data_IF_566661823212
#
_entry.id   IF_566661823212
#
_cell.length_a   1.000
_cell.length_b   1.000
_cell.length_c   1.000
_cell.angle_alpha   90.00
_cell.angle_beta   90.00
_cell.angle_gamma   90.00
#
_symmetry.space_group_name_H-M   'P 1'
#
loop_
_entity.id
_entity.type
_entity.pdbx_description
1 polymer ?
#
# COMPACT_ATOMS: atom_id res chain seq x y z
N UNK A 1 10.72 30.55 51.24
CA UNK A 1 9.31 30.95 50.26
C UNK A 1 9.27 29.99 49.94
N UNK A 2 8.21 28.83 50.54
CA UNK A 2 8.21 27.90 49.47
C UNK A 2 6.86 27.57 48.37
N UNK A 3 7.67 27.02 47.71
CA UNK A 3 6.57 26.83 46.20
C UNK A 3 5.21 25.86 46.85
N UNK A 4 4.01 26.53 47.50
CA UNK A 4 3.01 25.38 47.33
C UNK A 4 1.85 25.28 46.29
N UNK A 5 2.21 24.41 45.43
CA UNK A 5 2.07 24.09 43.90
C UNK A 5 1.27 22.53 44.07
N UNK A 6 0.38 21.92 44.69
CA UNK A 6 -0.63 21.20 44.88
C UNK A 6 -0.39 20.23 43.73
N UNK A 7 0.36 18.81 43.92
CA UNK A 7 0.76 17.61 42.59
C UNK A 7 -0.78 17.69 42.05
N UNK A 8 -1.76 18.42 41.98
CA UNK A 8 -3.53 18.26 41.12
C UNK A 8 -3.43 19.11 40.12
N UNK A 9 -2.53 19.96 39.53
CA UNK A 9 -2.71 20.93 38.59
C UNK A 9 -2.37 21.02 37.29
N UNK A 10 -1.84 19.55 36.81
CA UNK A 10 -1.81 19.51 35.41
C UNK A 10 -2.64 19.82 34.70
N UNK A 11 -2.89 20.95 33.57
CA UNK A 11 -3.91 21.44 32.66
C UNK A 11 -4.60 20.06 31.87
N UNK A 12 -5.86 19.87 31.88
CA UNK A 12 -6.58 18.87 31.30
C UNK A 12 -6.17 18.71 30.43
N UNK A 13 -5.70 17.43 29.37
CA UNK A 13 -5.20 16.91 28.06
C UNK A 13 -6.75 17.15 27.22
N UNK A 14 -6.65 17.93 26.69
CA UNK A 14 -7.99 17.35 25.62
C UNK A 14 -7.62 16.88 24.34
N UNK A 15 -8.17 15.48 24.23
CA UNK A 15 -7.90 14.96 22.69
C UNK A 15 -8.55 15.27 21.91
N UNK A 16 -8.49 15.82 20.79
CA UNK A 16 -9.56 16.33 19.24
C UNK A 16 -8.92 14.85 18.50
N UNK A 17 -10.00 14.35 18.50
CA UNK A 17 -10.20 12.68 17.40
C UNK A 17 -10.24 13.20 15.67
N UNK A 18 -9.61 13.31 15.38
CA UNK A 18 -10.38 13.14 13.49
C UNK A 18 -10.50 11.28 12.84
N UNK A 19 -11.50 11.07 13.36
CA UNK A 19 -12.08 9.76 12.55
C UNK A 19 -11.60 9.80 10.93
N UNK A 20 -11.19 9.11 10.70
CA UNK A 20 -10.71 8.91 9.18
C UNK A 20 -10.68 7.52 8.40
N UNK A 21 -11.44 7.52 7.57
CA UNK A 21 -11.80 6.62 7.23
C UNK A 21 -10.25 5.66 6.42
N UNK A 22 -10.25 4.28 6.10
CA UNK A 22 -9.17 3.82 5.61
C UNK A 22 -8.86 3.87 4.30
N UNK A 23 -7.61 4.23 3.75
CA UNK A 23 -7.12 4.33 2.22
C UNK A 23 -6.94 3.67 1.74
N UNK A 24 -6.67 2.27 2.27
CA UNK A 24 -5.82 0.79 2.41
C UNK A 24 -6.78 0.48 0.57
N UNK A 25 -7.96 0.66 0.85
CA UNK A 25 -9.55 -0.17 -0.02
C UNK A 25 -9.20 0.10 -1.45
N UNK A 26 -9.22 1.76 -1.67
CA UNK A 26 -8.60 2.11 -2.45
C UNK A 26 -7.62 2.16 -3.04
N UNK A 27 -6.51 2.15 -2.40
CA UNK A 27 -4.92 2.05 -3.23
C UNK A 27 -5.00 0.18 -3.09
N UNK A 28 -5.60 -0.47 -3.00
CA UNK A 28 -5.82 -1.66 -3.62
C UNK A 28 -6.65 -1.91 -4.52
N UNK A 29 -7.33 -1.62 -4.73
CA UNK A 29 -8.29 -1.29 -5.67
C UNK A 29 -7.61 -0.81 -7.23
N UNK A 30 -7.28 0.37 -7.18
CA UNK A 30 -5.55 0.46 -7.98
C UNK A 30 -4.87 -0.47 -8.23
N UNK A 31 -4.29 -0.71 -7.21
CA UNK A 31 -3.48 -1.75 -7.81
C UNK A 31 -3.54 -3.38 -8.49
N UNK A 32 -5.19 -3.76 -8.22
CA UNK A 32 -5.82 -4.47 -8.62
C UNK A 32 -5.97 -4.48 -10.34
N UNK A 33 -6.74 -3.17 -10.63
CA UNK A 33 -6.76 -2.91 -11.56
C UNK A 33 -5.58 -2.69 -12.60
N UNK A 34 -4.38 -2.06 -12.05
CA UNK A 34 -3.09 -1.65 -12.68
C UNK A 34 -2.50 -2.84 -13.18
N UNK A 35 -2.30 -4.24 -11.98
CA UNK A 35 -1.63 -4.91 -12.03
C UNK A 35 -2.47 -6.46 -13.01
N UNK A 36 -3.82 -6.44 -13.27
CA UNK A 36 -4.85 -7.05 -13.69
C UNK A 36 -4.26 -6.37 -15.22
N UNK A 37 -4.25 -5.94 -15.84
CA UNK A 37 -4.44 -4.93 -17.55
C UNK A 37 -2.88 -5.36 -17.63
N UNK A 38 -1.54 -5.44 -16.99
CA UNK A 38 -0.22 -5.66 -17.03
C UNK A 38 -0.46 -7.09 -17.24
N UNK A 39 -0.97 -7.65 -16.38
CA UNK A 39 -0.73 -9.19 -16.45
C UNK A 39 -1.03 -9.34 -17.48
N UNK A 40 -2.69 -9.52 -18.39
CA UNK A 40 -3.00 -9.50 -19.09
C UNK A 40 -2.18 -9.21 -20.57
N UNK A 41 -1.56 -8.03 -20.26
CA UNK A 41 -0.07 -7.59 -21.60
C UNK A 41 0.61 -8.72 -21.21
N UNK A 42 1.06 -8.92 -20.33
CA UNK A 42 2.75 -9.92 -20.67
C UNK A 42 2.08 -11.51 -20.79
N UNK A 43 1.01 -12.00 -20.63
CA UNK A 43 0.34 -13.30 -20.61
C UNK A 43 -0.10 -13.03 -22.37
N UNK A 44 -0.08 -12.50 -23.07
CA UNK A 44 -0.46 -12.34 -24.05
C UNK A 44 -2.30 -12.20 -24.56
N UNK A 45 -2.90 -11.77 -23.56
CA UNK A 45 -4.52 -11.52 -23.72
C UNK A 45 -4.39 -10.01 -24.22
N UNK A 46 -3.22 -9.16 -24.57
CA UNK A 46 -3.98 -8.13 -25.17
C UNK A 46 -2.25 -7.77 -26.27
N UNK A 47 -2.99 -7.70 -27.78
CA UNK A 47 -1.80 -7.38 -28.59
C UNK A 47 -0.52 -6.48 -28.20
N UNK A 48 0.11 -6.56 -28.83
CA UNK A 48 1.59 -5.29 -27.99
C UNK A 48 1.24 -3.51 -28.50
N UNK A 49 0.28 -3.80 -29.30
CA UNK A 49 -0.29 -2.23 -30.31
C UNK A 49 -0.99 -1.65 -29.43
N UNK A 50 -1.62 -2.51 -28.30
CA UNK A 50 -2.44 -1.73 -26.82
C UNK A 50 -1.41 -1.61 -25.58
N UNK A 51 -0.70 -1.74 -25.79
CA UNK A 51 0.83 -0.79 -24.65
C UNK A 51 0.28 0.33 -24.57
N UNK A 52 -0.23 1.13 -25.26
CA UNK A 52 -0.35 2.75 -24.77
C UNK A 52 -1.61 2.63 -24.28
N UNK A 53 -2.53 2.07 -24.67
CA UNK A 53 -3.84 1.68 -23.43
C UNK A 53 -3.52 1.44 -22.16
N UNK A 54 -2.96 0.47 -22.02
CA UNK A 54 -2.40 0.11 -21.07
C UNK A 54 -1.61 1.03 -20.22
N UNK A 55 -1.04 1.82 -20.75
CA UNK A 55 0.04 2.73 -20.20
C UNK A 55 -1.15 4.05 -19.06
N UNK A 56 -2.13 4.35 -20.42
CA UNK A 56 -3.15 5.48 -19.60
C UNK A 56 -3.73 4.54 -18.34
N UNK A 57 -4.05 3.49 -18.48
CA UNK A 57 -4.05 2.96 -16.92
C UNK A 57 -3.53 2.69 -16.26
N UNK A 58 -2.44 3.23 -16.47
CA UNK A 58 -1.77 2.49 -15.19
C UNK A 58 -1.23 4.66 -14.48
N UNK A 59 -1.50 5.60 -15.41
CA UNK A 59 -1.19 6.77 -15.51
C UNK A 59 -2.24 7.63 -15.08
N UNK A 60 -3.72 7.20 -15.58
CA UNK A 60 -4.91 8.30 -15.14
C UNK A 60 -6.28 7.06 -14.15
N UNK A 61 -5.37 5.71 -13.71
CA UNK A 61 -5.93 4.90 -12.84
C UNK A 61 -5.67 4.76 -11.88
N UNK A 62 -4.48 3.95 -12.18
CA UNK A 62 -3.72 3.44 -10.59
C UNK A 62 -3.20 4.43 -9.98
N UNK A 63 -2.00 5.52 -10.81
CA UNK A 63 -1.04 6.49 -10.05
C UNK A 63 -2.02 7.32 -9.37
N UNK A 64 -3.28 7.73 -9.77
CA UNK A 64 -4.19 8.63 -8.97
C UNK A 64 -4.98 7.86 -7.81
N UNK A 65 -5.17 6.73 -8.03
CA UNK A 65 -5.63 6.35 -6.91
C UNK A 65 -4.99 5.95 -5.45
N UNK A 66 -3.45 5.55 -6.01
CA UNK A 66 -2.85 5.15 -4.93
C UNK A 66 -1.87 6.60 -4.74
N UNK A 67 -1.74 7.58 -4.94
CA UNK A 67 -1.68 8.57 -4.67
C UNK A 67 -2.53 9.44 -3.51
N UNK A 68 -4.00 9.39 -3.67
CA UNK A 68 -4.86 9.85 -2.92
C UNK A 68 -4.51 8.77 -1.52
N UNK A 69 -4.36 7.72 -1.84
CA UNK A 69 -4.56 6.51 -0.77
C UNK A 69 -3.02 7.08 0.00
N UNK A 70 -1.96 6.83 -0.25
CA UNK A 70 -0.68 7.62 0.14
C UNK A 70 -0.73 9.09 1.19
N UNK A 71 -1.55 9.92 0.36
CA UNK A 71 -1.69 11.21 0.72
C UNK A 71 -2.46 10.79 2.23
N UNK A 72 -4.02 10.00 2.13
CA UNK A 72 -4.73 10.17 3.33
C UNK A 72 -3.94 8.97 4.33
N UNK A 73 -3.10 8.26 3.69
CA UNK A 73 -2.17 7.09 4.81
C UNK A 73 -1.57 8.51 5.60
N UNK A 74 -0.62 9.28 4.82
CA UNK A 74 0.38 10.20 6.14
C UNK A 74 -0.73 10.91 6.97
N UNK A 75 -1.85 11.28 6.75
CA UNK A 75 -2.74 11.57 7.30
C UNK A 75 -3.56 10.80 8.55
N UNK A 76 -3.60 9.32 8.25
CA UNK A 76 -3.91 8.29 9.26
C UNK A 76 -3.21 8.01 10.15
N UNK A 77 -1.71 8.07 9.84
CA UNK A 77 -0.37 7.58 10.24
C UNK A 77 -0.14 6.33 10.34
N UNK A 78 -0.63 5.81 9.26
CA UNK A 78 -0.78 4.32 8.69
C UNK A 78 0.48 4.18 7.77
N UNK A 79 1.72 3.90 8.06
CA UNK A 79 2.81 3.80 6.92
C UNK A 79 2.43 2.66 5.95
N UNK A 80 1.87 1.84 6.42
CA UNK A 80 1.81 0.53 5.05
C UNK A 80 0.62 1.30 4.18
N UNK A 81 -0.30 2.50 4.60
CA UNK A 81 -0.68 3.08 3.71
C UNK A 81 -0.06 4.39 2.75
N UNK A 82 0.29 4.71 3.62
CA UNK A 82 1.32 6.00 2.96
C UNK A 82 3.12 5.87 1.90
N UNK A 83 3.52 5.31 3.18
CA UNK A 83 4.63 4.76 1.89
C UNK A 83 4.41 3.50 1.17
N UNK A 84 3.90 2.75 1.51
CA UNK A 84 3.43 1.27 -0.03
C UNK A 84 2.87 2.15 -0.28
N UNK A 85 1.62 2.76 -0.24
CA UNK A 85 1.04 3.37 -2.38
C UNK A 85 1.83 4.87 -2.21
N UNK A 86 2.39 5.30 -1.83
CA UNK A 86 3.62 6.39 -2.33
C UNK A 86 4.44 5.11 -3.30
N UNK A 87 5.32 4.30 -3.08
CA UNK A 87 6.17 3.52 -3.98
C UNK A 87 5.40 2.57 -5.06
N UNK A 88 4.11 2.41 -4.60
CA UNK A 88 3.44 1.80 -5.93
C UNK A 88 3.26 3.25 -6.97
N UNK A 89 2.41 3.90 -6.50
CA UNK A 89 1.97 5.21 -7.05
C UNK A 89 3.16 5.61 -8.15
N UNK A 90 4.15 5.96 -7.73
CA UNK A 90 5.32 6.33 -8.27
C UNK A 90 5.93 5.34 -8.87
N UNK A 91 5.69 4.14 -8.92
CA UNK A 91 5.85 2.96 -9.67
C UNK A 91 5.29 2.85 -10.84
N UNK A 92 4.09 2.97 -10.62
CA UNK A 92 3.34 3.17 -12.06
C UNK A 92 3.04 4.24 -12.95
N UNK A 93 3.25 5.23 -12.04
CA UNK A 93 3.75 6.44 -12.71
C UNK A 93 4.76 6.58 -14.01
N UNK A 94 6.02 6.09 -13.43
CA UNK A 94 7.20 5.43 -14.21
C UNK A 94 6.87 4.95 -15.16
N UNK A 95 6.08 3.37 -14.95
CA UNK A 95 6.19 2.54 -15.89
C UNK A 95 5.09 3.27 -17.46
N UNK A 96 3.75 3.78 -17.00
CA UNK A 96 3.48 4.05 -17.71
C UNK A 96 3.76 5.31 -18.41
N UNK A 97 4.63 6.05 -18.17
CA UNK A 97 5.83 7.07 -18.75
C UNK A 97 6.31 6.16 -19.83
N UNK A 98 7.06 5.36 -19.54
CA UNK A 98 8.01 4.02 -20.05
C UNK A 98 7.20 3.67 -21.32
N UNK A 99 6.35 2.84 -20.93
CA UNK A 99 5.20 2.50 -22.07
C UNK A 99 4.17 2.86 -22.92
N UNK A 100 4.15 4.76 -22.68
CA UNK A 100 4.24 5.21 -23.66
C UNK A 100 4.82 5.86 -24.82
N UNK A 101 6.16 5.80 -23.95
CA UNK A 101 7.24 6.66 -24.83
C UNK A 101 8.03 5.67 -25.42
N UNK A 102 7.91 4.19 -25.31
CA UNK A 102 9.50 2.87 -25.40
C UNK A 102 8.57 2.18 -26.52
N UNK A 103 9.16 1.56 -27.90
CA UNK A 103 8.27 0.77 -28.86
C UNK A 103 7.42 -0.44 -28.24
N UNK A 104 6.12 -0.68 -28.75
CA UNK A 104 5.20 -1.69 -28.41
C UNK A 104 5.95 -2.99 -27.84
N UNK A 105 6.08 -3.91 -26.94
CA UNK A 105 6.72 -4.60 -26.77
C UNK A 105 8.17 -4.60 -26.43
N UNK A 106 8.83 -4.21 -26.56
CA UNK A 106 10.19 -3.44 -26.15
C UNK A 106 10.39 -3.51 -24.71
N UNK A 107 11.16 -3.89 -23.96
CA UNK A 107 12.01 -4.16 -22.88
C UNK A 107 12.76 -2.71 -22.48
N UNK A 108 12.57 -2.20 -21.21
CA UNK A 108 13.31 -0.90 -20.86
C UNK A 108 14.45 -1.62 -19.79
N UNK A 109 15.56 -1.32 -19.66
CA UNK A 109 16.43 -1.49 -18.67
C UNK A 109 16.40 -1.00 -17.12
N UNK A 110 16.03 0.32 -17.77
CA UNK A 110 15.65 1.28 -16.42
C UNK A 110 14.28 0.80 -15.68
N UNK A 111 12.96 0.75 -16.72
CA UNK A 111 11.97 0.28 -15.49
C UNK A 111 12.33 -0.93 -15.02
N UNK A 112 13.27 -2.04 -15.54
CA UNK A 112 13.49 -2.73 -14.76
C UNK A 112 14.68 -3.04 -13.31
N UNK A 113 15.54 -1.65 -13.34
CA UNK A 113 16.19 -1.62 -12.18
C UNK A 113 15.42 -0.82 -11.34
N UNK A 114 14.44 0.01 -11.65
CA UNK A 114 13.27 0.65 -10.55
C UNK A 114 12.09 -0.24 -10.03
N UNK A 115 11.82 -1.72 -10.72
CA UNK A 115 11.26 -2.54 -10.81
C UNK A 115 11.80 -3.11 -9.64
N UNK A 116 12.89 -3.79 -9.49
CA UNK A 116 13.94 -3.97 -8.95
C UNK A 116 14.05 -3.36 -6.95
N UNK A 117 13.93 -2.03 -7.69
CA UNK A 117 14.48 -0.86 -6.09
C UNK A 117 13.05 -1.24 -5.46
N UNK A 118 11.77 -0.62 -6.07
CA UNK A 118 10.48 -0.69 -6.21
C UNK A 118 10.20 -2.08 -4.89
N UNK A 119 10.18 -3.15 -5.91
CA UNK A 119 10.09 -4.44 -5.18
C UNK A 119 10.74 -4.43 -3.54
N UNK A 120 12.32 -4.06 -3.60
CA UNK A 120 12.82 -3.88 -1.99
C UNK A 120 12.22 -2.35 -1.49
N UNK A 121 12.19 -1.72 -2.11
CA UNK A 121 11.41 -0.35 -1.01
C UNK A 121 9.57 -0.66 -0.24
N UNK A 122 9.14 -1.83 -0.76
CA UNK A 122 8.40 -2.40 -0.17
C UNK A 122 8.50 -3.11 1.06
N UNK A 123 9.69 -3.86 1.33
CA UNK A 123 9.81 -3.85 2.09
C UNK A 123 9.71 -2.99 3.38
N UNK A 124 10.48 -1.48 3.36
CA UNK A 124 9.54 -1.09 4.37
C UNK A 124 8.67 -0.57 5.12
N UNK A 125 7.50 -0.50 4.09
CA UNK A 125 6.19 -0.83 5.07
C UNK A 125 5.16 -1.55 5.65
N UNK A 126 6.20 -2.88 4.88
CA UNK A 126 5.78 -4.04 5.20
C UNK A 126 6.04 -4.75 6.41
N UNK A 127 7.65 -3.96 7.07
CA UNK A 127 8.24 -4.36 8.24
C UNK A 127 7.46 -3.60 8.92
N UNK A 128 7.13 -2.71 8.54
CA UNK A 128 6.70 -0.75 9.52
C UNK A 128 5.25 -1.69 10.37
N UNK A 129 4.40 -2.31 9.30
CA UNK A 129 3.46 -2.53 9.88
C UNK A 129 2.85 -3.88 10.56
N UNK A 130 4.38 -4.78 10.89
CA UNK A 130 4.05 -5.65 11.27
C UNK A 130 3.14 -6.72 11.82
N UNK A 131 2.64 -7.49 12.51
CA UNK A 131 1.48 -8.19 12.86
C UNK A 131 0.26 -8.20 12.74
N UNK A 132 0.61 -6.66 13.11
CA UNK A 132 -1.53 -5.60 12.81
C UNK A 132 -1.74 -5.78 11.95
N UNK A 133 -1.21 -5.57 10.73
CA UNK A 133 -1.66 -5.50 9.29
C UNK A 133 -2.02 -6.96 8.30
N UNK A 134 -1.63 -7.99 8.79
CA UNK A 134 -1.35 -9.36 8.19
C UNK A 134 -1.61 -9.37 6.43
N UNK A 135 -2.95 -8.88 6.00
CA UNK A 135 -3.80 -8.80 4.76
C UNK A 135 -3.22 -7.58 4.03
N UNK A 136 -2.69 -6.58 4.62
CA UNK A 136 -1.70 -5.38 3.80
C UNK A 136 -1.15 -5.77 3.64
N UNK A 137 0.25 -6.30 4.21
CA UNK A 137 1.40 -6.61 4.46
C UNK A 137 1.80 -8.02 3.27
N UNK A 138 0.43 -8.82 3.53
CA UNK A 138 0.43 -10.39 1.86
C UNK A 138 0.50 -9.33 1.01
N UNK A 139 -0.54 -8.15 0.60
CA UNK A 139 -0.94 -7.80 -1.00
C UNK A 139 0.67 -7.07 -1.19
N UNK A 140 1.40 -6.60 -0.26
CA UNK A 140 2.90 -5.75 -0.32
C UNK A 140 3.64 -6.82 -0.75
N UNK A 141 3.59 -8.56 -0.39
CA UNK A 141 4.87 -9.11 -0.51
C UNK A 141 4.12 -9.65 -2.01
N UNK A 142 3.18 -9.95 -2.40
CA UNK A 142 2.71 -10.44 -3.53
C UNK A 142 3.47 -9.52 -4.82
N UNK A 143 3.07 -8.17 -4.31
CA UNK A 143 3.21 -7.38 -5.06
C UNK A 143 4.75 -6.91 -5.72
N UNK A 144 5.69 -7.12 -4.08
CA UNK A 144 6.97 -7.15 -4.43
C UNK A 144 7.46 -8.28 -5.35
N UNK A 145 7.26 -9.12 -5.21
CA UNK A 145 7.49 -10.60 -6.04
C UNK A 145 7.01 -9.93 -7.28
N UNK A 146 5.92 -9.83 -7.42
CA UNK A 146 5.16 -9.08 -8.79
C UNK A 146 6.31 -8.05 -9.65
N UNK A 147 6.88 -7.45 -8.74
CA UNK A 147 7.86 -6.00 -9.25
C UNK A 147 9.31 -6.76 -9.29
N UNK A 148 9.63 -7.78 -8.90
CA UNK A 148 11.58 -8.80 -8.76
C UNK A 148 10.88 -9.52 -10.23
N UNK A 149 10.13 -10.21 -10.52
CA UNK A 149 9.49 -11.14 -11.35
C UNK A 149 9.44 -10.38 -13.00
N UNK A 150 8.76 -9.11 -13.12
CA UNK A 150 8.62 -8.18 -14.17
C UNK A 150 9.85 -7.39 -14.43
N UNK A 151 10.60 -6.92 -13.49
CA UNK A 151 11.95 -6.46 -13.59
C UNK A 151 12.91 -7.15 -13.93
N UNK A 152 13.19 -8.64 -13.62
CA UNK A 152 14.10 -9.38 -13.90
C UNK A 152 13.83 -9.47 -15.68
N UNK A 153 12.28 -9.72 -16.20
CA UNK A 153 11.87 -9.71 -17.25
C UNK A 153 12.34 -8.54 -18.18
N UNK A 154 12.51 -7.10 -17.29
CA UNK A 154 12.44 -5.99 -18.52
C UNK A 154 14.24 -5.90 -18.39
N UNK A 155 15.06 -6.41 -17.24
CA UNK A 155 16.42 -6.75 -18.02
C UNK A 155 17.12 -7.81 -18.77
N UNK A 156 16.43 -9.11 -18.66
CA UNK A 156 16.96 -10.16 -19.33
C UNK A 156 16.42 -10.37 -20.89
N UNK A 157 14.90 -9.82 -21.21
CA UNK A 157 13.88 -9.96 -22.16
C UNK A 157 13.70 -11.36 -22.06
N UNK A 158 13.89 -12.27 -20.69
CA UNK A 158 13.10 -13.62 -21.01
C UNK A 158 12.02 -14.09 -20.99
N UNK A 159 11.30 -14.55 -22.31
CA UNK A 159 10.13 -14.95 -21.97
C UNK A 159 9.46 -15.61 -20.89
N UNK A 160 10.26 -16.38 -20.43
CA UNK A 160 9.54 -17.07 -19.06
C UNK A 160 9.37 -16.71 -17.79
N UNK A 161 10.06 -15.20 -17.37
CA UNK A 161 10.15 -14.43 -16.56
C UNK A 161 8.39 -13.44 -16.68
N UNK A 162 8.39 -13.13 -18.20
CA UNK A 162 6.92 -12.09 -18.54
C UNK A 162 6.20 -13.00 -17.96
N UNK A 163 5.93 -14.29 -18.51
CA UNK A 163 4.84 -15.17 -18.19
C UNK A 163 4.81 -15.54 -16.38
N UNK A 164 6.02 -15.71 -15.78
CA UNK A 164 5.82 -15.98 -14.44
C UNK A 164 5.26 -14.80 -13.64
N UNK A 165 5.69 -13.41 -14.18
CA UNK A 165 4.81 -11.93 -13.87
C UNK A 165 4.01 -12.01 -14.08
N UNK A 166 3.19 -12.27 -15.77
CA UNK A 166 2.16 -12.82 -15.48
C UNK A 166 0.77 -12.99 -14.69
N UNK A 167 1.68 -14.42 -13.81
CA UNK A 167 0.34 -15.55 -13.47
C UNK A 167 0.71 -14.55 -11.94
N UNK A 168 1.94 -14.37 -11.40
CA UNK A 168 1.80 -13.59 -10.29
C UNK A 168 1.28 -12.15 -10.47
N UNK A 169 1.11 -11.43 -11.39
CA UNK A 169 0.18 -10.35 -11.17
C UNK A 169 -1.48 -10.55 -11.16
N UNK A 170 -1.41 -12.01 -12.06
CA UNK A 170 -3.45 -12.18 -11.34
C UNK A 170 -3.66 -12.84 -10.29
N UNK A 171 -2.66 -13.50 -9.18
CA UNK A 171 -2.69 -13.74 -8.13
C UNK A 171 -2.75 -12.18 -7.79
N UNK A 172 -1.93 -11.42 -7.71
CA UNK A 172 -2.10 -10.12 -7.14
C UNK A 172 -3.22 -9.41 -7.12
N UNK A 173 -3.85 -9.41 -8.24
CA UNK A 173 -5.50 -8.80 -8.57
C UNK A 173 -6.30 -9.10 -7.83
N UNK A 174 -6.36 -10.82 -7.78
CA UNK A 174 -7.32 -11.31 -6.74
C UNK A 174 -7.08 -10.92 -5.04
N UNK A 175 -5.77 -10.84 -4.49
CA UNK A 175 -5.31 -10.82 -3.54
C UNK A 175 -5.80 -9.17 -3.22
N UNK A 176 -5.63 -8.43 -3.96
CA UNK A 176 -5.44 -7.20 -3.55
C UNK A 176 -7.20 -6.92 -3.54
N UNK A 177 -8.17 -7.42 -4.50
CA UNK A 177 -9.05 -7.24 -4.53
C UNK A 177 -10.38 -7.75 -3.43
N UNK A 178 -9.82 -9.03 -2.75
CA UNK A 178 -10.29 -9.82 -1.44
C UNK A 178 -9.93 -8.73 -0.30
N UNK A 179 -8.50 -7.91 0.03
CA UNK A 179 -8.06 -7.12 0.70
C UNK A 179 -9.06 -6.42 0.90
N UNK A 180 -9.31 -5.34 -0.22
CA UNK A 180 -9.90 -4.24 -0.16
C UNK A 180 -11.53 -4.17 0.43
N UNK A 181 -12.39 -5.69 -0.55
CA UNK A 181 -13.61 -5.42 0.22
C UNK A 181 -13.75 -6.10 1.56
N UNK A 182 -12.76 -6.74 1.96
CA UNK A 182 -12.47 -7.42 3.42
C UNK A 182 -12.02 -6.08 4.61
N UNK A 183 -11.46 -5.04 3.83
CA UNK A 183 -10.83 -4.30 4.63
C UNK A 183 -12.16 -2.98 4.93
N UNK A 184 -13.11 -2.87 3.74
CA UNK A 184 -14.01 -2.03 3.60
C UNK A 184 -15.37 -2.67 4.77
N UNK A 185 -15.18 -4.13 4.17
CA UNK A 185 -16.28 -4.62 5.04
C UNK A 185 -16.50 -4.37 6.70
N UNK A 186 -14.74 -4.94 6.98
CA UNK A 186 -14.78 -4.60 8.66
C UNK A 186 -14.92 -3.30 9.26
N UNK A 187 -14.68 -2.20 8.33
CA UNK A 187 -14.81 -0.79 8.53
C UNK A 187 -16.86 -0.33 9.21
N UNK A 188 -17.24 -0.93 7.62
CA UNK A 188 -18.38 -0.69 7.59
C UNK A 188 -19.42 -1.65 8.62
N UNK A 189 -18.91 -2.51 8.82
CA UNK A 189 -19.66 -3.67 9.74
C UNK A 189 -18.74 -3.75 11.99
N UNK A 190 -18.08 -3.11 11.38
CA UNK A 190 -17.30 -2.48 12.89
C UNK A 190 -16.82 -4.37 13.22
N UNK A 191 -16.41 -5.02 12.63
CA UNK A 191 -16.44 -6.19 12.97
C UNK A 191 -15.80 -7.16 11.69
N UNK A 192 -14.57 -7.95 12.16
CA UNK A 192 -13.92 -8.72 11.25
C UNK A 192 -15.37 -9.84 10.36
N UNK A 193 -15.74 -9.69 9.63
CA UNK A 193 -16.63 -10.02 8.28
C UNK A 193 -15.57 -10.91 7.67
N UNK A 194 -14.64 -10.86 6.97
CA UNK A 194 -14.09 -11.89 5.74
C UNK A 194 -12.52 -11.86 7.35
N UNK A 195 -11.70 -13.02 6.65
CA UNK A 195 -10.70 -13.09 7.67
C UNK A 195 -9.61 -12.14 7.12
N UNK A 196 -9.03 -11.47 8.29
CA UNK A 196 -8.23 -10.01 7.72
C UNK A 196 -7.35 -10.50 8.52
N UNK A 197 -6.82 -11.76 9.52
CA UNK A 197 -6.22 -12.28 10.26
C UNK A 197 -4.77 -11.25 11.08
N UNK A 198 -6.28 -10.04 11.68
CA UNK A 198 -5.08 -8.85 12.65
C UNK A 198 -4.62 -9.47 14.27
N UNK A 199 -3.97 -9.66 14.37
CA UNK A 199 -2.95 -9.70 16.12
C UNK A 199 -2.53 -8.50 16.37
N UNK A 200 -2.24 -8.46 17.99
CA UNK A 200 -1.80 -7.31 18.45
C UNK A 200 -2.59 -6.08 18.38
N UNK A 201 -2.19 -5.06 18.55
CA UNK A 201 -2.54 -4.15 18.33
C UNK A 201 -3.45 -3.79 17.34
N UNK A 202 -3.47 -4.59 16.22
CA UNK A 202 -4.54 -4.61 15.19
C UNK A 202 -5.67 -4.92 15.97
N UNK A 203 -5.95 -6.17 16.70
CA UNK A 203 -7.09 -6.94 17.48
C UNK A 203 -7.35 -5.49 18.69
N UNK A 204 -6.87 -5.50 19.34
CA UNK A 204 -6.95 -3.96 20.58
C UNK A 204 -7.59 -2.72 19.90
N UNK A 205 -7.06 -2.30 18.55
CA UNK A 205 -7.61 -1.20 18.18
C UNK A 205 -9.50 -1.48 18.13
N UNK A 206 -9.86 -2.47 17.92
CA UNK A 206 -11.34 -3.40 17.79
C UNK A 206 -11.86 -3.51 19.13
N UNK A 207 -11.44 -4.01 19.56
CA UNK A 207 -12.26 -4.66 21.02
C UNK A 207 -11.39 -4.46 22.58
N UNK A 208 -10.65 -3.27 23.04
CA UNK A 208 -9.60 -2.91 23.42
C UNK A 208 -10.47 -1.76 24.81
N UNK A 209 -10.42 -1.34 25.69
CA UNK A 209 -10.69 0.00 26.46
C UNK A 209 -10.34 1.00 26.35
N UNK A 210 -10.91 2.06 26.65
CA UNK A 210 -10.22 3.35 26.52
C UNK A 210 -8.85 3.99 27.18
N UNK A 211 -8.29 3.02 28.42
CA UNK A 211 -7.13 3.76 28.93
C UNK A 211 -5.89 2.59 28.46
N UNK A 212 -6.53 1.85 28.06
CA UNK A 212 -5.26 1.05 26.80
C UNK A 212 -4.66 1.84 25.30
N UNK A 213 -5.80 2.28 25.26
CA UNK A 213 -5.73 3.24 23.54
C UNK A 213 -5.13 4.58 23.87
N UNK A 214 -4.97 5.08 25.16
CA UNK A 214 -4.52 6.47 25.32
C UNK A 214 -3.17 6.53 25.65
N UNK A 215 -2.97 5.69 26.42
CA UNK A 215 -1.32 5.24 26.61
C UNK A 215 -0.46 5.76 25.61
N UNK A 216 -0.19 4.77 24.50
CA UNK A 216 0.66 5.14 22.79
C UNK A 216 0.59 6.18 22.73
N UNK A 217 -0.10 7.26 22.63
CA UNK A 217 -0.45 8.05 22.65
C UNK A 217 0.70 9.36 22.89
N UNK A 218 1.20 9.55 23.94
CA UNK A 218 2.29 9.92 24.82
C UNK A 218 3.31 9.32 23.99
N UNK A 219 3.61 8.47 23.14
CA UNK A 219 5.15 8.11 22.79
C UNK A 219 4.97 8.12 21.49
N UNK A 220 3.42 9.28 20.62
CA UNK A 220 3.88 8.92 19.26
C UNK A 220 4.49 9.97 18.47
N UNK A 221 5.43 10.26 17.88
CA UNK A 221 6.41 11.09 16.61
C UNK A 221 5.10 12.56 16.43
N UNK A 222 6.06 13.46 16.98
CA UNK A 222 5.38 14.91 17.09
C UNK A 222 4.82 14.99 18.36
N UNK A 223 4.19 14.26 19.00
CA UNK A 223 3.86 14.80 20.39
C UNK A 223 5.18 14.81 21.27
N UNK A 224 5.04 16.20 21.97
CA UNK A 224 6.34 16.79 22.62
C UNK A 224 5.60 16.46 24.38
N UNK A 225 6.41 15.76 24.93
CA UNK A 225 6.08 16.43 26.63
C UNK A 225 7.13 17.49 26.55
N UNK A 226 6.29 18.46 26.70
CA UNK A 226 6.16 20.23 27.28
C UNK A 226 7.85 20.15 27.97
N UNK A 227 8.69 21.31 27.32
CA UNK A 227 9.51 21.68 27.38
C UNK A 227 9.63 23.00 28.77
#
# INVERSE_FOLDING_TARGET
MTDSRSPDQTPPVVVHLRPLASPLPTGFLGLAGGTFVVAASQLGWLPPTQGKAVAIVLLAFVFPLQSVASVLGFLCRDDVAATGMAVLSGTWLSLGLITLTYPPGSTSKTAGLLLLLAALALWVPITAGGTAKLVASLVLTVASLRFLATGVYELSAAESWKHVAGVIGLVLAAVAVYASLALALEDQRRRTVLPTWRHGEGAEALTGDWPSRSGHVAGEAGVRSQL
#
